data_IF_912976209430
#
_entry.id   IF_912976209430
#
_cell.length_a   1.000
_cell.length_b   1.000
_cell.length_c   1.000
_cell.angle_alpha   90.00
_cell.angle_beta   90.00
_cell.angle_gamma   90.00
#
_symmetry.space_group_name_H-M   'P 1'
#
loop_
_entity.id
_entity.type
_entity.pdbx_description
1 polymer ?
#
# COMPACT_ATOMS: atom_id res chain seq x y z
N UNK A 1 -2.85 92.86 -66.20
CA UNK A 1 -2.29 91.83 -65.50
C UNK A 1 -1.02 91.34 -65.17
N UNK A 2 -1.43 91.67 -64.12
CA UNK A 2 -0.01 91.55 -62.93
C UNK A 2 0.12 90.36 -61.81
N UNK A 3 -1.08 89.78 -61.77
CA UNK A 3 -1.20 88.54 -61.15
C UNK A 3 -0.70 87.16 -60.89
N UNK A 4 -0.58 86.86 -62.55
CA UNK A 4 -0.20 85.62 -62.75
C UNK A 4 0.83 84.72 -62.05
N UNK A 5 2.50 85.45 -62.13
CA UNK A 5 3.23 85.03 -61.22
C UNK A 5 3.30 84.60 -59.72
N UNK A 6 2.27 85.57 -58.92
CA UNK A 6 1.85 85.69 -57.20
C UNK A 6 0.99 84.34 -57.10
N UNK A 7 0.08 84.08 -58.48
CA UNK A 7 -0.75 82.92 -58.10
C UNK A 7 -0.53 81.73 -58.06
N UNK A 8 0.52 81.68 -59.47
CA UNK A 8 1.21 80.32 -59.50
C UNK A 8 2.08 79.82 -58.38
N UNK A 9 2.68 80.90 -58.10
CA UNK A 9 4.21 80.72 -56.54
C UNK A 9 2.69 80.23 -55.54
N UNK A 10 1.95 80.78 -55.12
CA UNK A 10 0.63 80.55 -54.16
C UNK A 10 0.45 79.32 -54.25
N UNK A 11 -0.57 78.67 -55.52
CA UNK A 11 -0.79 77.20 -55.44
C UNK A 11 0.47 76.20 -55.54
N UNK A 12 1.82 76.63 -55.94
CA UNK A 12 2.78 75.79 -56.34
C UNK A 12 2.85 75.56 -54.47
N UNK A 13 3.07 76.57 -53.49
CA UNK A 13 3.67 76.29 -52.34
C UNK A 13 2.70 75.79 -51.54
N UNK A 14 0.95 75.58 -52.02
CA UNK A 14 -0.04 75.22 -51.57
C UNK A 14 -0.04 73.83 -51.67
N UNK A 15 0.13 73.59 -53.43
CA UNK A 15 0.26 72.11 -53.37
C UNK A 15 1.66 71.19 -52.51
N UNK A 16 2.99 71.92 -52.68
CA UNK A 16 3.87 71.75 -51.93
C UNK A 16 3.67 71.43 -50.44
N UNK A 17 2.59 72.33 -49.81
CA UNK A 17 2.35 72.25 -48.59
C UNK A 17 0.99 70.87 -48.21
N UNK A 18 0.44 70.31 -49.36
CA UNK A 18 -0.29 69.45 -48.90
C UNK A 18 0.76 67.89 -49.62
N UNK A 19 1.18 67.99 -50.20
CA UNK A 19 2.20 67.05 -50.79
C UNK A 19 3.04 66.56 -49.80
N UNK A 20 3.53 67.36 -48.23
CA UNK A 20 4.19 67.43 -47.44
C UNK A 20 3.28 66.98 -46.60
N UNK A 21 2.00 67.46 -46.41
CA UNK A 21 1.10 66.34 -45.18
C UNK A 21 0.95 65.16 -45.56
N UNK A 22 0.86 65.10 -46.63
CA UNK A 22 0.30 63.84 -47.22
C UNK A 22 1.75 62.79 -46.89
N UNK A 23 2.78 62.81 -47.83
CA UNK A 23 4.50 62.75 -47.24
C UNK A 23 4.57 62.51 -45.45
N UNK A 24 3.72 63.38 -44.80
CA UNK A 24 4.08 62.95 -42.75
C UNK A 24 2.85 62.14 -43.30
N UNK A 25 1.94 62.17 -43.64
CA UNK A 25 1.20 61.19 -43.08
C UNK A 25 1.43 59.71 -43.53
N UNK A 26 1.34 59.54 -44.52
CA UNK A 26 2.15 58.03 -45.25
C UNK A 26 3.92 57.45 -44.49
N UNK A 27 4.79 58.04 -44.49
CA UNK A 27 6.07 58.18 -43.49
C UNK A 27 5.72 57.87 -42.05
N UNK A 28 4.53 58.67 -41.29
CA UNK A 28 4.15 58.47 -39.95
C UNK A 28 3.69 57.44 -40.12
N UNK A 29 2.84 56.61 -40.94
CA UNK A 29 2.35 55.15 -40.71
C UNK A 29 0.83 55.24 -40.39
N UNK A 30 0.10 56.20 -41.29
CA UNK A 30 -1.23 56.28 -40.80
C UNK A 30 -2.19 55.81 -39.32
N UNK A 31 -1.64 55.87 -38.24
CA UNK A 31 -2.68 55.44 -37.23
C UNK A 31 -2.60 56.26 -35.81
N UNK A 32 -2.68 58.03 -36.46
CA UNK A 32 -2.94 58.95 -35.27
C UNK A 32 -4.70 58.90 -36.08
N UNK A 33 -5.10 58.93 -37.47
CA UNK A 33 -6.54 58.70 -37.82
C UNK A 33 -6.98 57.45 -37.17
N UNK A 34 -6.43 56.28 -37.06
CA UNK A 34 -7.61 55.16 -36.78
C UNK A 34 -8.23 55.43 -35.64
N UNK A 35 -9.74 55.43 -35.68
CA UNK A 35 -10.71 55.64 -34.57
C UNK A 35 -10.63 54.24 -33.90
N UNK A 36 -9.70 54.20 -32.64
CA UNK A 36 -9.18 53.10 -31.64
C UNK A 36 -9.92 53.79 -30.03
N UNK A 37 -10.06 53.06 -28.94
CA UNK A 37 -10.15 53.15 -27.61
C UNK A 37 -9.17 53.03 -26.94
N UNK A 38 -9.15 53.58 -26.11
CA UNK A 38 -8.06 53.85 -24.83
C UNK A 38 -7.97 52.27 -23.71
N UNK A 39 -6.73 51.47 -23.76
CA UNK A 39 -6.43 50.96 -22.63
C UNK A 39 -5.44 51.00 -21.52
N UNK A 40 -5.29 51.18 -20.05
CA UNK A 40 -4.94 51.06 -19.14
C UNK A 40 -3.73 50.39 -18.94
N UNK A 41 -2.76 49.92 -18.59
CA UNK A 41 -2.31 49.25 -17.91
C UNK A 41 -1.24 50.07 -17.00
N UNK A 42 -0.90 49.29 -15.80
CA UNK A 42 0.08 49.77 -14.96
C UNK A 42 1.15 48.78 -14.57
N UNK A 43 2.60 49.43 -14.43
CA UNK A 43 3.67 48.73 -14.19
C UNK A 43 4.29 48.95 -13.10
N UNK A 44 5.14 48.20 -12.74
CA UNK A 44 6.49 48.89 -11.53
C UNK A 44 7.53 49.57 -12.70
N UNK A 45 7.58 48.71 -13.12
CA UNK A 45 8.50 49.35 -14.87
C UNK A 45 8.46 49.35 -15.65
N UNK A 46 8.92 50.12 -16.56
CA UNK A 46 8.45 49.76 -18.06
C UNK A 46 10.11 49.90 -19.03
N UNK A 47 10.30 49.10 -19.32
CA UNK A 47 11.42 48.50 -19.94
C UNK A 47 12.02 49.08 -21.22
N UNK A 48 12.29 50.56 -21.02
CA UNK A 48 12.42 51.56 -22.15
C UNK A 48 11.41 51.23 -23.15
N UNK A 49 10.22 51.09 -22.63
CA UNK A 49 8.43 51.26 -23.64
C UNK A 49 8.86 52.54 -24.15
N UNK A 50 8.30 52.99 -25.19
CA UNK A 50 8.64 54.71 -25.93
C UNK A 50 7.08 54.27 -26.56
N UNK A 51 6.21 55.75 -26.43
CA UNK A 51 5.43 56.09 -26.78
C UNK A 51 5.29 56.00 -28.14
N UNK A 52 4.62 55.29 -28.65
CA UNK A 52 4.19 54.84 -30.51
C UNK A 52 4.74 53.47 -30.54
N UNK A 53 5.23 52.58 -29.58
CA UNK A 53 5.33 51.32 -29.69
C UNK A 53 4.16 50.60 -29.84
N UNK A 54 4.35 49.19 -30.54
CA UNK A 54 3.17 48.56 -30.86
C UNK A 54 2.91 47.83 -29.52
N UNK A 55 1.49 47.92 -29.98
CA UNK A 55 0.37 47.00 -28.96
C UNK A 55 0.17 45.56 -29.89
N UNK A 56 0.17 44.42 -29.12
CA UNK A 56 0.21 43.34 -29.76
C UNK A 56 -0.68 42.33 -29.06
N UNK A 57 -1.72 41.90 -29.97
CA UNK A 57 -2.67 40.82 -28.80
C UNK A 57 -1.96 39.26 -29.62
N UNK A 58 -1.59 38.66 -28.75
CA UNK A 58 -0.98 37.27 -29.40
C UNK A 58 -0.23 37.28 -30.55
N UNK A 59 0.86 38.27 -30.61
CA UNK A 59 1.89 38.79 -31.40
C UNK A 59 1.34 39.55 -32.83
N UNK A 60 0.22 39.67 -33.02
CA UNK A 60 -0.55 40.39 -34.12
C UNK A 60 -0.51 41.86 -33.22
N UNK A 61 -0.20 42.55 -34.35
CA UNK A 61 -0.44 44.28 -33.95
C UNK A 61 -2.07 45.01 -34.04
N UNK A 62 -2.37 45.19 -33.14
CA UNK A 62 -3.65 45.86 -32.91
C UNK A 62 -3.48 47.11 -32.33
N UNK A 63 -2.70 47.51 -32.18
CA UNK A 63 -2.39 49.13 -31.91
C UNK A 63 -1.33 49.44 -31.87
N UNK A 64 -1.03 51.00 -30.59
CA UNK A 64 0.65 51.41 -30.46
C UNK A 64 0.17 52.14 -28.90
N UNK A 65 1.18 52.39 -28.41
CA UNK A 65 1.05 53.11 -26.81
C UNK A 65 1.16 54.77 -27.28
N UNK A 66 -0.04 55.00 -26.75
CA UNK A 66 -0.35 56.80 -26.58
C UNK A 66 0.45 57.50 -25.66
N UNK A 67 0.60 57.40 -24.24
CA UNK A 67 1.16 57.99 -23.18
C UNK A 67 1.95 56.87 -22.20
N UNK A 68 2.52 57.08 -21.55
CA UNK A 68 3.28 57.37 -20.43
C UNK A 68 3.37 57.83 -19.52
N UNK A 69 3.09 57.54 -18.31
CA UNK A 69 3.10 58.59 -17.14
C UNK A 69 3.43 57.77 -16.09
N UNK A 70 4.58 58.53 -14.94
CA UNK A 70 4.35 58.64 -13.91
C UNK A 70 3.48 58.76 -12.28
N UNK A 71 2.41 57.33 -11.46
CA UNK A 71 1.64 57.68 -11.32
C UNK A 71 2.30 56.94 -9.69
N UNK A 72 2.51 57.79 -9.07
CA UNK A 72 3.44 57.31 -7.51
C UNK A 72 4.17 56.19 -7.57
N UNK A 73 4.10 55.03 -7.47
CA UNK A 73 5.13 53.70 -7.78
C UNK A 73 5.11 53.52 -8.80
N UNK A 74 3.77 53.56 -9.68
CA UNK A 74 3.33 52.31 -10.65
C UNK A 74 3.55 53.74 -11.90
N UNK A 75 3.88 53.14 -12.92
CA UNK A 75 3.75 53.86 -14.49
C UNK A 75 2.98 53.10 -15.32
N UNK A 76 1.66 54.07 -15.36
CA UNK A 76 0.67 53.90 -16.18
C UNK A 76 0.77 53.92 -17.60
N UNK A 77 0.69 53.03 -18.46
CA UNK A 77 0.62 52.91 -19.65
C UNK A 77 -0.66 52.76 -20.12
N UNK A 78 -1.06 54.21 -20.69
CA UNK A 78 -2.10 54.05 -21.56
C UNK A 78 -1.67 53.79 -23.37
N UNK A 79 -2.68 52.72 -23.61
CA UNK A 79 -2.90 52.24 -25.21
C UNK A 79 -3.64 53.07 -26.19
N UNK A 80 -3.86 52.62 -26.74
CA UNK A 80 -4.85 53.01 -28.34
C UNK A 80 -4.84 51.75 -29.19
N UNK A 81 -6.25 51.07 -28.95
CA UNK A 81 -6.07 49.65 -29.44
C UNK A 81 -7.27 49.76 -30.70
N UNK A 82 -7.37 49.43 -32.07
CA UNK A 82 -7.78 49.33 -32.84
C UNK A 82 -9.19 49.26 -32.70
N UNK A 83 -10.52 49.56 -33.08
CA UNK A 83 -12.10 49.56 -32.57
C UNK A 83 -12.81 47.92 -33.06
N UNK A 84 -12.02 47.42 -34.15
CA UNK A 84 -12.04 46.14 -35.06
C UNK A 84 -11.75 44.96 -33.78
N UNK A 85 -10.58 45.15 -32.85
CA UNK A 85 -9.98 44.31 -32.00
C UNK A 85 -10.61 44.15 -30.72
N UNK A 86 -11.26 43.15 -30.23
CA UNK A 86 -11.97 43.23 -28.99
C UNK A 86 -11.08 42.57 -27.66
N UNK A 87 -10.62 43.12 -26.70
CA UNK A 87 -9.96 42.90 -25.76
C UNK A 87 -10.61 42.91 -24.50
N UNK A 88 -10.29 41.72 -23.64
CA UNK A 88 -11.34 41.40 -22.61
C UNK A 88 -10.67 42.29 -20.99
N UNK A 89 -11.39 42.16 -20.35
CA UNK A 89 -10.95 42.96 -18.77
C UNK A 89 -9.92 42.04 -18.22
N UNK A 90 -10.02 40.67 -18.13
CA UNK A 90 -9.14 39.76 -18.11
C UNK A 90 -8.17 39.51 -18.63
N UNK A 91 -7.93 39.58 -19.94
CA UNK A 91 -6.67 40.14 -20.82
C UNK A 91 -5.54 40.65 -19.62
N UNK A 92 -4.41 40.00 -19.63
CA UNK A 92 -2.70 40.25 -19.26
C UNK A 92 -2.10 40.96 -19.91
N UNK A 93 -1.51 41.99 -19.58
CA UNK A 93 -0.63 43.19 -20.62
C UNK A 93 0.74 42.88 -19.74
N UNK A 94 1.78 42.41 -20.61
CA UNK A 94 3.65 42.29 -20.59
C UNK A 94 4.28 43.13 -21.51
N UNK A 95 5.35 43.36 -20.94
CA UNK A 95 5.99 44.33 -21.63
C UNK A 95 7.39 43.41 -22.16
N UNK A 96 7.39 43.04 -23.82
CA UNK A 96 8.45 42.68 -24.41
C UNK A 96 9.22 42.86 -24.96
N UNK A 97 10.40 42.72 -24.98
CA UNK A 97 11.80 43.11 -26.18
C UNK A 97 11.76 42.67 -27.32
N UNK A 98 11.39 42.51 -28.85
CA UNK A 98 11.49 42.23 -29.91
C UNK A 98 12.87 41.83 -30.36
N UNK A 99 13.74 41.43 -29.53
CA UNK A 99 15.08 40.92 -29.31
C UNK A 99 15.85 41.86 -29.83
N UNK A 100 17.50 41.69 -30.37
CA UNK A 100 18.63 42.01 -30.07
C UNK A 100 18.84 43.70 -30.67
N UNK A 101 18.08 44.07 -31.61
CA UNK A 101 17.99 45.24 -31.96
C UNK A 101 16.62 45.81 -32.27
N UNK A 102 15.43 45.10 -31.38
CA UNK A 102 14.08 45.48 -31.83
C UNK A 102 14.16 46.68 -30.58
N UNK A 103 12.54 46.98 -31.13
CA UNK A 103 12.08 47.70 -29.83
C UNK A 103 11.03 47.19 -29.22
N UNK A 104 10.84 48.01 -27.99
CA UNK A 104 10.09 46.68 -26.71
C UNK A 104 8.81 47.04 -27.52
N UNK A 105 7.79 46.11 -26.70
CA UNK A 105 6.36 46.03 -27.28
C UNK A 105 5.46 45.51 -26.08
N UNK A 106 4.27 46.51 -26.18
CA UNK A 106 3.33 45.31 -24.73
C UNK A 106 2.46 44.30 -25.96
N UNK A 107 2.41 43.14 -24.97
CA UNK A 107 1.93 42.20 -25.50
C UNK A 107 0.26 41.89 -24.31
N UNK A 108 -0.73 41.81 -25.46
CA UNK A 108 -2.07 41.04 -24.85
C UNK A 108 -2.16 40.00 -24.90
N UNK A 109 -2.85 39.22 -23.89
CA UNK A 109 -3.58 37.88 -24.45
C UNK A 109 -4.78 38.34 -24.12
N UNK A 110 -5.44 36.90 -24.61
CA UNK A 110 -6.96 37.03 -25.19
C UNK A 110 -7.59 36.83 -23.72
N UNK A 111 -7.46 36.87 -22.45
CA UNK A 111 -7.92 36.44 -20.97
C UNK A 111 -8.65 35.49 -20.98
N UNK A 112 -9.42 35.23 -19.99
CA UNK A 112 -10.12 34.20 -19.80
C UNK A 112 -11.90 34.38 -20.62
N UNK A 113 -12.18 33.22 -21.56
CA UNK A 113 -13.69 33.14 -22.18
C UNK A 113 -15.08 34.10 -21.11
N UNK A 114 -14.51 33.60 -20.05
CA UNK A 114 -16.12 34.30 -18.95
C UNK A 114 -15.18 36.21 -18.86
N UNK A 115 -14.31 36.49 -19.35
CA UNK A 115 -14.03 38.00 -19.30
C UNK A 115 -15.08 38.49 -20.12
N UNK A 116 -15.53 39.75 -19.04
CA UNK A 116 -16.04 40.85 -19.58
C UNK A 116 -15.77 41.81 -21.03
N UNK A 117 -15.94 42.21 -22.72
CA UNK A 117 -15.24 42.90 -23.04
C UNK A 117 -14.61 44.38 -22.18
N UNK A 118 -13.66 45.06 -22.70
CA UNK A 118 -13.67 46.25 -22.32
C UNK A 118 -14.43 47.00 -22.96
N UNK A 119 -14.67 47.99 -22.34
CA UNK A 119 -15.91 49.12 -23.00
C UNK A 119 -15.14 49.98 -23.93
N UNK A 120 -15.68 50.08 -25.24
CA UNK A 120 -14.93 50.67 -26.29
C UNK A 120 -15.13 51.91 -25.62
N UNK A 121 -16.15 52.92 -25.28
CA UNK A 121 -16.48 54.20 -25.27
C UNK A 121 -15.85 54.89 -23.65
N UNK A 122 -15.55 54.06 -22.57
CA UNK A 122 -14.80 54.25 -21.54
C UNK A 122 -13.57 54.18 -21.28
N UNK A 123 -12.83 53.08 -22.24
CA UNK A 123 -11.89 52.70 -22.11
C UNK A 123 -11.45 51.52 -20.41
N UNK A 124 -10.78 50.67 -20.51
CA UNK A 124 -10.62 49.66 -19.21
C UNK A 124 -9.29 49.90 -18.76
N UNK A 125 -9.56 49.21 -17.62
CA UNK A 125 -8.09 48.87 -16.97
C UNK A 125 -7.78 47.43 -17.30
N UNK A 126 -6.49 46.77 -17.36
CA UNK A 126 -5.92 45.27 -17.51
C UNK A 126 -4.96 44.90 -16.48
N UNK A 127 -4.94 43.37 -16.76
CA UNK A 127 -4.18 42.94 -15.40
C UNK A 127 -2.71 43.28 -15.84
N UNK A 128 -1.65 43.43 -15.06
CA UNK A 128 -0.07 43.22 -15.68
C UNK A 128 0.52 42.15 -15.34
N UNK A 129 1.37 41.62 -16.05
CA UNK A 129 2.62 40.56 -15.24
C UNK A 129 3.50 40.87 -15.81
N UNK A 130 4.54 41.12 -15.24
CA UNK A 130 5.63 41.72 -15.10
C UNK A 130 6.74 40.76 -15.70
N UNK A 131 7.04 40.62 -16.58
CA UNK A 131 8.26 39.39 -16.99
C UNK A 131 9.47 39.82 -16.32
N UNK A 132 10.77 39.03 -15.91
CA UNK A 132 12.07 39.53 -15.59
C UNK A 132 12.23 40.26 -16.56
N UNK A 133 13.41 41.03 -16.27
CA UNK A 133 14.22 42.01 -17.18
C UNK A 133 15.52 40.99 -17.61
N UNK A 134 15.76 41.08 -18.98
CA UNK A 134 17.07 40.19 -19.20
C UNK A 134 18.28 40.73 -18.33
N UNK A 135 18.25 41.82 -17.81
CA UNK A 135 19.30 42.06 -17.44
C UNK A 135 19.85 41.14 -15.67
N UNK A 136 18.48 40.91 -15.67
CA UNK A 136 18.10 39.81 -14.15
C UNK A 136 18.52 38.42 -14.68
N UNK A 137 18.00 38.23 -16.06
CA UNK A 137 18.19 36.94 -16.55
C UNK A 137 19.81 36.66 -16.88
N UNK A 138 20.54 37.49 -17.02
CA UNK A 138 22.38 37.97 -17.39
C UNK A 138 22.89 37.74 -15.69
N UNK A 139 22.28 38.67 -14.99
CA UNK A 139 22.91 37.84 -13.33
C UNK A 139 22.47 37.07 -13.24
N UNK A 140 21.64 36.18 -14.08
CA UNK A 140 21.34 35.00 -13.04
C UNK A 140 22.34 33.96 -13.59
N UNK A 141 22.79 34.15 -15.00
CA UNK A 141 23.99 33.47 -16.26
C UNK A 141 25.06 33.70 -15.59
N UNK A 142 25.35 34.99 -15.26
CA UNK A 142 26.45 35.12 -13.73
C UNK A 142 26.46 34.32 -12.73
N UNK A 143 25.34 33.95 -11.66
CA UNK A 143 25.23 32.59 -11.07
C UNK A 143 26.09 31.80 -10.93
N UNK A 144 25.07 31.26 -12.34
CA UNK A 144 25.32 29.94 -13.12
C UNK A 144 27.21 29.52 -13.51
N UNK A 145 27.64 30.92 -14.00
CA UNK A 145 28.77 30.45 -14.43
C UNK A 145 30.01 30.57 -13.46
N UNK A 146 29.35 31.24 -12.40
CA UNK A 146 29.88 31.15 -10.55
C UNK A 146 30.19 29.88 -10.12
N UNK A 147 28.82 29.26 -10.18
CA UNK A 147 28.63 27.82 -10.09
C UNK A 147 29.36 26.84 -10.34
N UNK A 148 29.61 27.21 -11.93
CA UNK A 148 30.53 26.17 -12.51
C UNK A 148 31.93 25.93 -12.39
N UNK A 149 32.22 27.85 -12.03
CA UNK A 149 33.42 27.73 -11.71
C UNK A 149 33.99 26.98 -9.85
N UNK A 150 33.39 27.36 -9.41
CA UNK A 150 33.05 26.25 -8.46
C UNK A 150 33.03 24.78 -8.07
N UNK A 151 32.67 24.76 -9.14
CA UNK A 151 32.66 22.93 -9.18
C UNK A 151 34.12 22.74 -10.24
N UNK A 152 34.63 23.54 -10.75
CA UNK A 152 35.86 23.51 -11.64
C UNK A 152 36.87 23.13 -10.90
N UNK A 153 36.78 24.75 -9.28
CA UNK A 153 37.68 24.68 -8.67
C UNK A 153 38.01 23.59 -7.35
N UNK A 154 37.09 22.79 -7.26
CA UNK A 154 36.35 21.60 -6.23
C UNK A 154 37.09 20.32 -6.96
N UNK A 155 36.94 20.49 -7.98
CA UNK A 155 37.32 19.20 -9.14
C UNK A 155 38.95 19.47 -9.38
N UNK A 156 39.67 20.70 -8.78
CA UNK A 156 41.10 20.85 -8.53
C UNK A 156 42.12 19.48 -7.56
N UNK A 157 43.08 18.86 -8.35
CA UNK A 157 43.85 17.50 -7.68
C UNK A 157 44.04 18.21 -6.55
N UNK A 158 44.32 19.39 -5.78
CA UNK A 158 44.43 19.47 -4.40
C UNK A 158 43.35 19.33 -3.63
N UNK A 159 42.51 19.63 -4.02
CA UNK A 159 41.36 19.42 -3.27
C UNK A 159 40.59 18.17 -2.84
N UNK A 160 40.71 17.39 -4.18
CA UNK A 160 40.54 16.07 -4.38
C UNK A 160 41.80 15.37 -3.31
N UNK A 161 43.09 15.98 -3.16
CA UNK A 161 43.95 15.51 -2.05
C UNK A 161 43.50 15.56 -0.62
N UNK A 162 42.66 17.00 -0.31
CA UNK A 162 42.68 16.65 0.78
C UNK A 162 41.15 16.27 1.51
N UNK A 163 40.49 15.28 0.30
CA UNK A 163 39.72 14.45 0.63
C UNK A 163 40.08 13.08 0.89
N UNK A 164 40.97 13.00 -0.11
CA UNK A 164 41.09 11.50 -0.32
C UNK A 164 42.70 10.96 0.70
N UNK A 165 43.37 11.94 1.59
CA UNK A 165 44.48 12.06 2.14
C UNK A 165 44.35 11.07 3.30
N UNK A 166 43.16 11.70 4.24
CA UNK A 166 42.55 10.97 5.33
C UNK A 166 42.10 9.91 4.72
N UNK A 167 41.22 9.65 4.12
CA UNK A 167 40.67 7.79 3.71
C UNK A 167 41.85 7.24 3.28
N UNK A 168 43.24 7.54 2.67
CA UNK A 168 44.15 6.96 2.11
C UNK A 168 45.44 7.01 3.10
N UNK A 169 45.09 7.57 4.81
CA UNK A 169 45.66 7.32 5.57
C UNK A 169 45.35 6.36 6.45
N UNK A 170 43.49 6.67 6.49
CA UNK A 170 42.75 5.73 7.26
C UNK A 170 43.09 4.11 6.66
N UNK A 171 42.69 4.28 5.32
CA UNK A 171 43.41 2.37 4.97
C UNK A 171 44.43 2.40 4.97
N UNK A 172 45.90 2.94 5.31
CA UNK A 172 47.20 2.84 5.23
C UNK A 172 47.47 2.48 6.52
N UNK A 173 46.84 2.78 7.99
CA UNK A 173 46.96 2.69 8.92
C UNK A 173 46.01 1.38 9.48
N UNK A 174 45.07 1.27 8.99
CA UNK A 174 44.32 -0.18 9.01
C UNK A 174 44.99 -1.35 8.17
N UNK A 175 45.68 -1.02 7.54
CA UNK A 175 45.99 -2.02 6.23
C UNK A 175 45.94 -2.96 7.03
N UNK A 176 46.96 -3.42 7.72
CA UNK A 176 47.25 -4.62 8.67
C UNK A 176 46.42 -5.20 9.39
N UNK A 177 45.50 -4.67 10.21
CA UNK A 177 43.73 -4.79 10.72
C UNK A 177 43.24 -5.42 9.34
N UNK A 178 42.96 -4.64 8.20
CA UNK A 178 42.01 -5.22 7.35
C UNK A 178 42.57 -6.33 6.95
N UNK A 179 43.84 -6.40 6.70
CA UNK A 179 44.24 -7.48 6.14
C UNK A 179 43.97 -8.99 7.03
N UNK A 180 44.09 -8.65 8.61
CA UNK A 180 43.62 -9.87 9.48
C UNK A 180 42.88 -10.35 9.66
N UNK A 181 41.61 -8.86 9.30
CA UNK A 181 40.16 -9.40 8.90
C UNK A 181 39.70 -10.03 7.82
N UNK A 182 40.34 -9.60 6.44
CA UNK A 182 39.93 -10.38 5.43
C UNK A 182 40.72 -11.95 5.95
N UNK A 183 41.76 -11.97 6.10
CA UNK A 183 42.17 -13.40 6.17
C UNK A 183 41.48 -13.57 7.43
N UNK A 184 40.85 -13.85 8.31
CA UNK A 184 40.19 -14.34 8.95
C UNK A 184 38.61 -14.78 8.47
N UNK A 185 38.18 -13.66 7.83
CA UNK A 185 37.02 -13.77 6.84
C UNK A 185 36.90 -14.85 5.59
N UNK A 186 38.25 -14.87 4.88
CA UNK A 186 38.96 -16.04 4.14
C UNK A 186 38.60 -17.42 4.51
N UNK A 187 39.12 -17.33 5.82
CA UNK A 187 39.21 -18.53 6.67
C UNK A 187 37.97 -19.07 6.81
N UNK A 188 36.90 -18.28 7.22
CA UNK A 188 35.23 -18.99 8.10
C UNK A 188 35.01 -19.32 6.34
N UNK A 189 34.90 -18.32 5.05
CA UNK A 189 34.60 -18.73 4.33
C UNK A 189 34.57 -19.86 3.20
N UNK A 190 35.76 -20.26 3.54
CA UNK A 190 36.38 -21.48 3.08
C UNK A 190 35.85 -22.16 4.01
N UNK A 191 35.79 -22.55 5.73
CA UNK A 191 35.64 -23.22 6.12
C UNK A 191 33.67 -23.35 6.19
N UNK A 192 32.73 -22.55 5.51
CA UNK A 192 31.68 -22.55 4.97
C UNK A 192 31.49 -23.55 3.98
N UNK A 193 32.30 -22.84 2.45
CA UNK A 193 32.41 -23.43 0.81
C UNK A 193 32.62 -24.88 1.34
N UNK A 194 33.79 -25.31 2.63
CA UNK A 194 34.04 -26.82 2.81
C UNK A 194 32.78 -27.92 3.85
N UNK A 195 32.25 -26.73 4.11
CA UNK A 195 30.68 -27.45 5.10
C UNK A 195 31.62 -27.76 5.83
N UNK A 196 32.51 -27.14 7.13
CA UNK A 196 33.26 -27.37 8.34
C UNK A 196 32.40 -26.38 9.29
N UNK A 197 32.36 -27.16 9.99
CA UNK A 197 31.58 -26.55 11.62
C UNK A 197 30.21 -26.13 11.32
N UNK A 198 29.13 -25.50 12.41
CA UNK A 198 27.92 -26.06 12.31
C UNK A 198 27.31 -25.08 10.88
N UNK A 199 27.71 -23.49 11.06
CA UNK A 199 27.48 -22.84 9.91
C UNK A 199 27.85 -23.72 8.41
N UNK A 200 28.49 -24.26 8.05
CA UNK A 200 29.36 -24.87 6.89
C UNK A 200 27.75 -25.93 6.44
N UNK A 201 27.75 -26.97 7.83
CA UNK A 201 27.27 -28.06 7.34
C UNK A 201 25.65 -27.10 7.53
N UNK A 202 25.27 -26.17 7.78
CA UNK A 202 23.77 -25.68 8.01
C UNK A 202 23.67 -25.72 6.39
N UNK A 203 25.08 -24.42 6.11
CA UNK A 203 24.70 -23.71 5.01
C UNK A 203 24.81 -24.95 3.41
N UNK A 204 25.72 -25.90 3.62
CA UNK A 204 25.57 -27.18 2.29
C UNK A 204 25.19 -28.30 2.74
N UNK A 205 23.83 -28.27 3.56
CA UNK A 205 23.15 -29.68 3.66
C UNK A 205 21.76 -29.45 3.41
N UNK A 206 21.75 -30.14 2.16
CA UNK A 206 20.57 -30.08 1.55
C UNK A 206 19.09 -31.18 2.76
N UNK A 207 20.12 -31.80 3.48
CA UNK A 207 18.91 -32.82 3.93
C UNK A 207 17.98 -31.58 4.84
N UNK A 208 18.52 -30.59 5.67
CA UNK A 208 17.67 -29.31 6.21
C UNK A 208 16.18 -28.99 5.64
N UNK A 209 16.61 -29.04 4.22
CA UNK A 209 15.73 -28.56 3.34
C UNK A 209 14.55 -29.76 2.77
N UNK A 210 15.18 -30.84 3.04
CA UNK A 210 14.57 -31.74 2.71
C UNK A 210 13.38 -32.23 4.07
N UNK A 211 14.35 -32.13 5.36
CA UNK A 211 13.84 -32.59 6.94
C UNK A 211 12.67 -31.39 7.19
N UNK A 212 13.20 -30.27 6.82
CA UNK A 212 11.94 -28.75 6.95
C UNK A 212 10.89 -29.02 6.01
N UNK A 213 10.60 -29.59 4.73
CA UNK A 213 10.20 -30.00 4.02
C UNK A 213 9.01 -31.15 4.35
N UNK A 214 9.61 -32.21 4.92
CA UNK A 214 9.42 -33.58 5.52
C UNK A 214 8.27 -33.08 6.48
N UNK A 215 9.22 -32.28 7.04
CA UNK A 215 8.16 -32.18 8.62
C UNK A 215 7.08 -31.44 8.20
N UNK A 216 7.06 -30.31 7.47
CA UNK A 216 5.89 -29.14 7.24
C UNK A 216 4.42 -30.28 6.17
N UNK A 217 4.90 -31.42 5.63
CA UNK A 217 4.12 -32.09 5.16
C UNK A 217 3.97 -33.08 6.05
N UNK A 218 4.67 -33.52 7.23
CA UNK A 218 3.84 -34.18 8.54
C UNK A 218 2.97 -33.71 9.14
N UNK A 219 3.26 -32.35 9.14
CA UNK A 219 2.17 -31.38 9.57
C UNK A 219 0.64 -31.57 8.98
N UNK A 220 0.66 -31.84 7.52
CA UNK A 220 -0.74 -31.37 6.73
C UNK A 220 -1.07 -33.33 7.34
N UNK A 221 -0.55 -34.16 7.20
CA UNK A 221 -1.20 -35.17 7.15
C UNK A 221 -1.84 -35.44 8.79
N UNK A 222 -1.18 -35.21 9.70
CA UNK A 222 -1.65 -35.10 11.08
C UNK A 222 -2.97 -34.69 11.18
N UNK A 223 -3.28 -33.45 10.42
CA UNK A 223 -4.18 -32.63 10.06
C UNK A 223 -5.82 -33.80 9.53
N UNK A 224 -5.30 -34.85 8.38
CA UNK A 224 -6.38 -35.83 8.28
C UNK A 224 -6.48 -36.95 9.22
N UNK A 225 -5.83 -37.14 9.52
CA UNK A 225 -5.90 -38.09 10.82
C UNK A 225 -6.49 -37.14 12.35
N UNK A 226 -6.99 -36.19 12.35
CA UNK A 226 -7.76 -35.58 13.37
C UNK A 226 -9.32 -35.47 13.30
N UNK A 227 -9.05 -34.85 11.89
CA UNK A 227 -10.99 -35.32 11.18
C UNK A 227 -11.19 -36.67 11.30
N UNK A 228 -10.43 -37.63 10.98
CA UNK A 228 -10.81 -39.30 11.41
C UNK A 228 -11.28 -39.21 12.70
N UNK A 229 -10.43 -38.65 13.84
CA UNK A 229 -10.50 -38.95 15.08
C UNK A 229 -12.05 -37.96 15.92
N UNK A 230 -12.32 -37.19 14.70
CA UNK A 230 -13.34 -36.15 15.58
C UNK A 230 -14.36 -37.50 14.92
N UNK A 231 -14.59 -37.45 13.85
CA UNK A 231 -15.29 -38.40 12.89
C UNK A 231 -15.81 -39.25 14.16
N UNK A 232 -15.10 -40.26 14.70
CA UNK A 232 -14.62 -41.45 15.70
C UNK A 232 -15.57 -40.71 16.74
N UNK A 233 -15.35 -39.83 17.45
CA UNK A 233 -15.75 -39.23 18.76
C UNK A 233 -16.90 -38.67 18.92
N UNK A 234 -17.50 -37.99 17.43
CA UNK A 234 -18.37 -37.62 16.84
C UNK A 234 -19.80 -39.17 16.65
N UNK A 235 -19.33 -39.84 16.42
CA UNK A 235 -20.25 -41.57 16.74
C UNK A 235 -20.27 -42.05 17.93
N UNK A 236 -19.28 -42.03 18.64
CA UNK A 236 -19.78 -42.46 20.31
C UNK A 236 -20.11 -41.74 21.34
N UNK A 237 -19.81 -40.11 20.87
CA UNK A 237 -20.95 -39.60 21.81
C UNK A 237 -22.22 -39.49 21.08
N UNK A 238 -22.63 -39.48 20.12
CA UNK A 238 -24.29 -39.78 19.46
C UNK A 238 -24.75 -41.66 19.96
N UNK A 239 -23.87 -42.07 20.12
CA UNK A 239 -24.44 -43.48 20.70
C UNK A 239 -24.41 -43.49 22.27
N UNK A 240 -24.02 -43.31 22.56
CA UNK A 240 -23.63 -42.74 24.07
C UNK A 240 -25.09 -41.62 24.30
N UNK A 241 -24.92 -40.53 23.70
CA UNK A 241 -26.46 -40.03 23.39
C UNK A 241 -27.89 -40.59 23.91
N UNK A 242 -27.74 -41.84 22.94
CA UNK A 242 -28.74 -42.84 22.27
C UNK A 242 -29.05 -43.71 23.86
N UNK A 243 -27.96 -43.91 24.35
CA UNK A 243 -28.01 -44.58 25.35
C UNK A 243 -28.61 -44.24 26.61
N UNK A 244 -28.18 -42.97 26.87
CA UNK A 244 -28.26 -42.10 27.86
C UNK A 244 -30.09 -42.09 28.19
N UNK A 245 -30.28 -41.61 26.52
CA UNK A 245 -31.95 -41.21 26.21
C UNK A 245 -33.18 -42.14 26.91
N UNK A 246 -32.32 -43.63 26.28
CA UNK A 246 -32.44 -44.76 26.37
C UNK A 246 -33.00 -45.35 27.78
N UNK A 247 -32.22 -45.21 28.25
CA UNK A 247 -32.10 -45.29 30.01
C UNK A 247 -32.92 -44.22 30.37
N UNK A 248 -32.33 -43.14 30.21
CA UNK A 248 -33.83 -42.02 30.94
C UNK A 248 -35.39 -42.21 30.17
N UNK A 249 -35.70 -43.00 29.60
CA UNK A 249 -36.93 -43.45 28.98
C UNK A 249 -37.16 -44.88 29.51
N UNK A 250 -36.84 -45.86 30.31
CA UNK A 250 -37.14 -46.78 31.11
C UNK A 250 -36.72 -48.00 30.05
N UNK A 251 -36.12 -47.64 28.80
CA UNK A 251 -35.40 -48.76 28.03
C UNK A 251 -34.57 -49.92 28.46
N UNK A 252 -34.56 -50.77 28.43
CA UNK A 252 -33.67 -51.87 29.16
C UNK A 252 -33.86 -52.33 30.43
N UNK A 253 -33.10 -53.48 30.80
CA UNK A 253 -32.38 -53.78 32.15
C UNK A 253 -31.94 -52.47 33.45
N UNK A 254 -31.34 -51.63 32.57
CA UNK A 254 -30.79 -50.86 33.37
C UNK A 254 -31.68 -49.40 33.41
N UNK A 255 -32.72 -49.07 32.33
CA UNK A 255 -33.35 -47.95 32.58
C UNK A 255 -34.54 -48.32 33.11
N UNK A 256 -35.00 -49.80 33.51
CA UNK A 256 -36.23 -50.63 33.90
C UNK A 256 -35.72 -50.41 35.66
N UNK A 257 -34.15 -50.79 35.82
CA UNK A 257 -34.00 -50.73 37.20
C UNK A 257 -34.23 -49.26 37.67
N UNK A 258 -33.51 -48.08 36.78
CA UNK A 258 -33.03 -46.81 37.71
C UNK A 258 -34.90 -46.39 37.79
N UNK A 259 -35.72 -46.38 36.79
CA UNK A 259 -37.05 -45.93 36.83
C UNK A 259 -38.37 -47.01 37.70
N UNK A 260 -37.88 -47.71 37.94
CA UNK A 260 -38.94 -48.91 38.59
C UNK A 260 -38.19 -48.88 39.66
N UNK A 261 -39.72 -48.17 40.80
CA UNK A 261 -39.22 -48.40 42.28
C UNK A 261 -39.56 -49.39 42.56
N UNK A 262 -40.68 -50.37 42.21
CA UNK A 262 -41.17 -51.45 42.42
C UNK A 262 -39.97 -52.54 42.44
N UNK A 263 -39.50 -52.81 41.35
CA UNK A 263 -38.41 -53.52 41.36
C UNK A 263 -37.11 -53.07 42.05
N UNK A 264 -36.87 -51.63 42.27
CA UNK A 264 -36.15 -51.97 43.60
C UNK A 264 -36.53 -52.18 44.96
N UNK A 265 -37.55 -52.19 45.09
CA UNK A 265 -38.29 -52.37 46.82
C UNK A 265 -38.20 -53.84 46.97
N UNK A 266 -38.32 -54.59 45.80
CA UNK A 266 -38.66 -56.18 45.62
C UNK A 266 -37.12 -56.88 45.04
N UNK A 267 -36.39 -56.29 44.64
CA UNK A 267 -35.10 -56.62 44.57
C UNK A 267 -34.17 -56.12 45.69
N UNK A 268 -34.71 -55.07 46.67
CA UNK A 268 -34.52 -54.74 48.19
C UNK A 268 -34.67 -55.83 49.62
N UNK A 269 -36.19 -56.27 48.97
CA UNK A 269 -36.60 -57.01 49.94
C UNK A 269 -36.11 -58.53 49.59
N UNK A 270 -36.26 -58.74 48.74
CA UNK A 270 -35.05 -59.94 48.17
C UNK A 270 -33.66 -60.33 48.80
N UNK A 271 -32.83 -59.25 48.56
CA UNK A 271 -31.55 -59.33 49.38
C UNK A 271 -31.79 -58.85 50.59
N UNK A 272 -32.75 -58.86 51.39
CA UNK A 272 -33.15 -59.39 52.75
C UNK A 272 -33.23 -59.93 53.33
N UNK A 273 -33.97 -60.91 52.53
CA UNK A 273 -34.75 -61.90 52.25
C UNK A 273 -33.34 -62.78 52.21
N UNK A 274 -32.63 -63.09 51.55
CA UNK A 274 -31.13 -63.78 51.32
C UNK A 274 -30.25 -63.95 52.43
N UNK A 275 -29.88 -62.89 52.73
CA UNK A 275 -29.49 -62.16 54.39
C UNK A 275 -30.07 -62.93 55.20
N UNK A 276 -31.57 -62.90 55.31
CA UNK A 276 -32.17 -63.66 56.36
C UNK A 276 -31.75 -65.40 56.32
N UNK A 277 -31.82 -65.97 55.04
CA UNK A 277 -31.87 -67.45 55.03
C UNK A 277 -30.25 -67.54 54.97
N UNK A 278 -29.31 -67.10 55.18
CA UNK A 278 -28.06 -66.99 54.74
C UNK A 278 -27.59 -67.11 56.38
N UNK A 279 -28.07 -66.19 56.87
CA UNK A 279 -28.11 -66.64 58.83
C UNK A 279 -28.70 -67.49 59.45
N UNK A 280 -29.83 -67.58 59.02
CA UNK A 280 -30.11 -69.04 59.23
C UNK A 280 -29.24 -70.52 59.14
N UNK A 281 -29.11 -70.04 57.92
CA UNK A 281 -28.53 -71.37 57.60
C UNK A 281 -26.43 -71.53 58.02
N UNK A 282 -26.22 -70.28 58.20
CA UNK A 282 -24.90 -70.45 59.05
C UNK A 282 -24.98 -70.43 60.64
N UNK A 283 -26.43 -70.51 60.93
CA UNK A 283 -27.02 -71.02 62.83
C UNK A 283 -26.88 -72.25 62.82
N UNK A 284 -26.96 -72.86 61.58
CA UNK A 284 -27.11 -74.75 62.04
C UNK A 284 -28.61 -75.07 62.12
N UNK A 285 -29.77 -74.13 61.90
CA UNK A 285 -31.30 -74.01 61.84
C UNK A 285 -31.38 -74.81 61.06
N UNK A 286 -32.96 -75.73 60.70
CA UNK A 286 -33.48 -76.18 59.27
C UNK A 286 -32.83 -77.47 59.04
N UNK A 287 -33.72 -77.84 58.16
CA UNK A 287 -32.88 -79.34 57.39
C UNK A 287 -31.45 -79.24 56.67
N UNK A 288 -31.59 -77.90 56.05
CA UNK A 288 -30.19 -77.50 55.14
C UNK A 288 -29.08 -77.37 56.21
N UNK A 289 -29.00 -76.26 57.32
CA UNK A 289 -28.19 -76.32 58.17
C UNK A 289 -27.69 -77.35 59.07
N UNK A 290 -28.71 -78.60 59.36
CA UNK A 290 -28.13 -79.63 59.63
C UNK A 290 -27.70 -80.64 58.62
N UNK A 291 -28.50 -80.96 57.43
CA UNK A 291 -27.57 -81.28 56.44
C UNK A 291 -26.14 -80.90 56.24
N UNK A 292 -25.48 -79.46 56.56
CA UNK A 292 -24.39 -79.01 56.00
C UNK A 292 -23.55 -79.36 57.27
N UNK A 293 -24.23 -79.75 58.57
CA UNK A 293 -23.13 -80.46 59.28
C UNK A 293 -23.03 -81.62 59.07
N UNK A 294 -24.11 -82.29 58.73
CA UNK A 294 -23.48 -84.37 58.77
C UNK A 294 -22.11 -84.53 58.12
N UNK A 295 -21.67 -85.22 58.67
CA UNK A 295 -20.29 -85.90 57.88
C UNK A 295 -20.61 -86.37 56.79
N UNK A 296 -21.58 -87.42 56.60
CA UNK A 296 -21.92 -87.57 55.04
C UNK A 296 -21.83 -86.93 53.94
N UNK A 297 -22.82 -85.37 54.40
CA UNK A 297 -23.00 -84.23 53.01
C UNK A 297 -22.22 -83.70 52.91
N UNK A 298 -20.76 -83.34 53.86
CA UNK A 298 -19.35 -83.08 53.20
C UNK A 298 -18.53 -84.28 52.82
N UNK A 299 -18.85 -85.43 52.62
CA UNK A 299 -18.30 -86.31 51.95
C UNK A 299 -18.53 -86.58 51.06
N UNK A 300 -20.23 -86.06 50.86
CA UNK A 300 -20.83 -86.11 49.58
C UNK A 300 -20.24 -84.84 48.07
N UNK A 301 -20.15 -83.93 49.08
CA UNK A 301 -19.79 -82.77 48.69
C UNK A 301 -18.26 -82.52 48.17
N UNK A 302 -17.29 -83.40 48.76
CA UNK A 302 -16.53 -83.68 48.74
C UNK A 302 -16.13 -84.63 47.44
N UNK A 303 -17.04 -85.58 47.23
CA UNK A 303 -16.79 -86.54 46.19
C UNK A 303 -17.22 -85.83 44.59
N UNK A 304 -18.65 -84.98 44.70
CA UNK A 304 -19.32 -84.34 43.68
C UNK A 304 -18.02 -82.83 43.57
N UNK A 305 -17.22 -82.26 44.22
CA UNK A 305 -16.13 -81.36 43.90
C UNK A 305 -14.72 -81.93 43.29
N UNK A 306 -14.61 -83.37 44.14
CA UNK A 306 -13.80 -84.30 43.47
C UNK A 306 -14.59 -84.72 41.72
N UNK A 307 -15.61 -84.67 41.61
CA UNK A 307 -16.00 -85.29 40.42
C UNK A 307 -15.67 -84.35 39.11
N UNK A 308 -16.24 -82.74 40.01
CA UNK A 308 -16.29 -81.97 39.03
C UNK A 308 -14.72 -80.92 38.59
N UNK A 309 -13.68 -81.21 39.17
CA UNK A 309 -12.46 -80.80 39.87
C UNK A 309 -11.81 -81.86 38.22
N UNK A 310 -12.47 -83.13 38.85
CA UNK A 310 -11.71 -84.64 37.75
C UNK A 310 -12.21 -84.05 36.23
N UNK A 311 -13.51 -83.54 36.06
CA UNK A 311 -14.09 -83.20 34.79
C UNK A 311 -13.15 -81.95 34.36
N UNK A 312 -13.33 -81.17 35.03
CA UNK A 312 -12.65 -79.84 34.89
C UNK A 312 -11.09 -79.69 34.95
N UNK A 313 -10.17 -80.74 35.27
CA UNK A 313 -9.12 -80.96 34.67
C UNK A 313 -8.83 -82.09 33.43
N UNK A 314 -10.16 -82.29 33.13
CA UNK A 314 -10.58 -83.18 31.69
C UNK A 314 -10.66 -81.91 30.94
N UNK A 315 -10.87 -80.64 31.25
CA UNK A 315 -11.47 -79.56 30.52
C UNK A 315 -10.01 -79.09 30.64
N UNK A 316 -8.53 -78.75 31.26
CA UNK A 316 -7.90 -78.27 31.39
C UNK A 316 -6.69 -78.91 30.74
N UNK A 317 -6.84 -80.28 30.31
CA UNK A 317 -5.96 -80.45 29.18
C UNK A 317 -6.07 -80.68 27.79
N UNK A 318 -7.60 -79.95 27.30
CA UNK A 318 -7.83 -80.02 26.01
C UNK A 318 -7.60 -78.37 26.38
N UNK A 319 -6.52 -77.89 25.92
CA UNK A 319 -6.46 -76.08 25.81
C UNK A 319 -7.35 -75.38 24.73
N UNK A 320 -8.14 -74.59 25.00
CA UNK A 320 -8.90 -73.81 24.46
C UNK A 320 -8.48 -72.38 23.13
N UNK A 321 -7.54 -73.24 22.47
CA UNK A 321 -7.69 -73.03 20.53
C UNK A 321 -8.54 -73.51 20.51
N UNK A 322 -9.89 -72.63 20.01
CA UNK A 322 -10.75 -72.64 18.94
C UNK A 322 -12.72 -72.30 19.59
N UNK A 323 -12.68 -71.45 20.22
CA UNK A 323 -14.04 -70.82 20.39
C UNK A 323 -14.46 -69.54 19.66
N UNK A 324 -13.46 -68.67 19.70
CA UNK A 324 -13.68 -67.23 18.81
C UNK A 324 -13.70 -67.10 17.66
N UNK A 325 -14.34 -68.87 17.08
CA UNK A 325 -14.08 -69.19 15.57
C UNK A 325 -15.40 -69.15 14.78
N UNK A 326 -16.62 -68.99 14.98
CA UNK A 326 -17.81 -69.77 15.45
C UNK A 326 -19.26 -68.95 15.45
N UNK A 327 -19.01 -67.75 15.38
CA UNK A 327 -20.06 -66.53 15.25
C UNK A 327 -20.38 -65.34 14.33
N UNK A 328 -19.61 -65.60 13.47
CA UNK A 328 -19.62 -63.89 12.13
C UNK A 328 -19.45 -64.92 10.78
N UNK A 329 -20.46 -65.45 10.68
CA UNK A 329 -21.03 -66.86 9.36
C UNK A 329 -21.81 -67.42 9.16
N UNK A 330 -23.20 -66.95 9.77
CA UNK A 330 -24.48 -67.29 9.65
C UNK A 330 -26.02 -66.54 10.05
N UNK A 331 -26.29 -65.44 9.48
CA UNK A 331 -27.51 -65.13 9.71
C UNK A 331 -27.78 -64.42 8.42
N UNK A 332 -28.01 -64.52 7.15
CA UNK A 332 -29.70 -65.38 7.03
C UNK A 332 -29.68 -66.46 7.90
#
# INVERSE_FOLDING_TARGET
MKNTLETRLGIFFALAMCAAVLLVETIGGAGFFRKGYQVNAYFRAVQDLKVGDPVKLAGVRIGSVSTIQLTNDLVQVSMKIDREQRVRTTSKARIKFAGLMGQNFVELDFGSPDGLLIDTMIGGTVETIEQPDFSTLLARMENVAKGVEDITKSMNPTALQDILGPVSDFMRDNSGRLGGIFGNLQVISDQIAEGKGTIGQMVMDDTLYREAVKTVTGLGESTEKIDGLLADATEVLQGARTTVNDLNAGKGTLGLLVKDEQLYRETTTAMVNLREILEKMNGGQGAIGKLINEEDFLSTLKLTLQKVEKATDSLEDQGPLSVIGLAVGSVF
#
